data_IF_452120920189
#
_entry.id   IF_452120920189
#
_cell.length_a   1.000
_cell.length_b   1.000
_cell.length_c   1.000
_cell.angle_alpha   90.00
_cell.angle_beta   90.00
_cell.angle_gamma   90.00
#
_symmetry.space_group_name_H-M   'P 1'
#
loop_
_entity.id
_entity.type
_entity.pdbx_description
1 polymer ?
#
# COMPACT_ATOMS: atom_id res chain seq x y z
N UNK A 1 -29.14 -23.15 27.86
CA UNK A 1 -30.21 -23.39 26.66
C UNK A 1 -28.91 -22.10 25.73
N UNK A 2 -28.30 -22.54 24.77
CA UNK A 2 -27.70 -21.43 23.76
C UNK A 2 -28.95 -20.79 23.08
N UNK A 3 -29.33 -19.88 22.84
CA UNK A 3 -30.04 -19.58 21.88
C UNK A 3 -29.01 -19.24 20.18
N UNK A 4 -29.37 -20.18 19.61
CA UNK A 4 -28.59 -19.44 18.01
C UNK A 4 -29.49 -18.52 17.94
N UNK A 5 -29.17 -16.68 18.05
CA UNK A 5 -29.75 -16.02 17.24
C UNK A 5 -29.02 -16.27 15.88
N UNK A 6 -30.58 -16.44 15.45
CA UNK A 6 -30.32 -16.25 13.46
C UNK A 6 -29.67 -15.44 13.03
N UNK A 7 -28.98 -14.39 12.86
CA UNK A 7 -28.35 -13.51 12.37
C UNK A 7 -28.24 -13.55 10.75
N UNK A 8 -28.66 -12.36 10.36
CA UNK A 8 -28.84 -12.08 9.33
C UNK A 8 -27.50 -12.91 8.46
N UNK A 9 -27.55 -13.10 7.15
CA UNK A 9 -26.39 -13.73 6.56
C UNK A 9 -25.27 -12.77 6.75
N UNK A 10 -25.04 -11.49 6.58
CA UNK A 10 -23.78 -10.84 6.67
C UNK A 10 -23.40 -10.78 7.94
N UNK A 11 -24.06 -10.89 9.56
CA UNK A 11 -23.70 -10.67 10.26
C UNK A 11 -23.16 -12.53 10.84
N UNK A 12 -23.92 -13.14 10.20
CA UNK A 12 -23.08 -14.97 10.59
C UNK A 12 -21.83 -14.77 9.85
N UNK A 13 -21.50 -13.78 8.41
CA UNK A 13 -20.77 -14.55 7.52
C UNK A 13 -19.25 -13.18 8.61
N UNK A 14 -19.42 -12.69 8.88
CA UNK A 14 -18.73 -11.23 9.78
C UNK A 14 -18.15 -12.14 10.97
N UNK A 15 -19.22 -13.21 11.58
CA UNK A 15 -18.48 -13.94 12.63
C UNK A 15 -17.47 -14.82 12.61
N UNK A 16 -17.92 -15.30 11.29
CA UNK A 16 -16.61 -16.74 10.64
C UNK A 16 -15.87 -16.20 10.32
N UNK A 17 -15.63 -14.75 9.68
CA UNK A 17 -14.04 -14.28 9.25
C UNK A 17 -13.90 -14.00 10.21
N UNK A 18 -14.02 -12.67 11.60
CA UNK A 18 -13.49 -12.60 12.95
C UNK A 18 -13.03 -14.07 13.08
N UNK A 19 -13.68 -15.27 13.17
CA UNK A 19 -12.43 -16.04 13.71
C UNK A 19 -11.89 -17.16 12.60
N UNK A 20 -11.88 -16.89 11.19
CA UNK A 20 -10.52 -16.75 10.12
C UNK A 20 -9.21 -15.94 10.64
N UNK A 21 -9.39 -14.68 10.68
CA UNK A 21 -8.62 -13.69 11.01
C UNK A 21 -7.89 -13.67 11.95
N UNK A 22 -8.64 -14.24 13.61
CA UNK A 22 -7.98 -14.51 14.46
C UNK A 22 -6.55 -15.81 14.40
N UNK A 23 -7.24 -16.54 13.56
CA UNK A 23 -6.22 -17.79 12.99
C UNK A 23 -4.89 -17.44 12.25
N UNK A 24 -5.21 -16.58 11.12
CA UNK A 24 -4.00 -16.12 10.01
C UNK A 24 -4.28 -14.62 9.88
N UNK A 25 -4.10 -14.06 11.12
CA UNK A 25 -3.46 -12.47 11.39
C UNK A 25 -2.23 -12.68 11.77
N UNK A 26 -1.08 -12.65 10.74
CA UNK A 26 0.46 -12.19 11.09
C UNK A 26 0.33 -10.86 11.33
N UNK A 27 1.52 -10.63 12.49
CA UNK A 27 1.84 -9.48 12.74
C UNK A 27 3.63 -9.33 11.62
N UNK A 28 3.71 -8.27 10.77
CA UNK A 28 4.57 -8.58 10.07
C UNK A 28 6.08 -7.43 10.90
N UNK A 29 5.59 -6.97 12.05
CA UNK A 29 6.74 -6.55 12.50
C UNK A 29 7.07 -7.09 14.05
N UNK A 30 6.51 -8.49 14.29
CA UNK A 30 6.85 -9.29 15.05
C UNK A 30 7.48 -10.58 14.37
N UNK A 31 7.51 -11.06 13.18
CA UNK A 31 7.60 -12.17 12.31
C UNK A 31 8.25 -11.99 11.17
N UNK A 32 8.93 -10.40 10.98
CA UNK A 32 9.78 -10.26 9.69
C UNK A 32 11.04 -9.07 10.54
N UNK A 33 12.14 -9.78 10.05
CA UNK A 33 13.09 -8.88 10.44
C UNK A 33 13.79 -8.03 9.37
N UNK A 34 13.03 -6.44 9.53
CA UNK A 34 13.28 -5.62 8.42
C UNK A 34 14.34 -5.03 8.21
N UNK A 35 15.51 -4.99 9.43
CA UNK A 35 16.46 -4.58 9.92
C UNK A 35 17.75 -4.83 9.21
N UNK A 36 17.97 -3.89 7.92
CA UNK A 36 19.05 -4.50 7.27
C UNK A 36 19.03 -5.15 5.91
N UNK A 37 17.82 -5.86 5.35
CA UNK A 37 17.39 -6.27 4.43
C UNK A 37 17.45 -5.43 3.10
N UNK A 38 18.59 -5.92 2.53
CA UNK A 38 19.53 -5.16 1.55
C UNK A 38 18.39 -5.15 0.07
N UNK A 39 18.69 -3.95 0.21
CA UNK A 39 17.57 -3.98 -1.63
C UNK A 39 18.86 -4.25 -2.68
N UNK A 40 18.41 -5.48 -3.60
CA UNK A 40 19.10 -5.54 -4.51
C UNK A 40 18.88 -4.98 -6.42
N UNK A 41 19.45 -3.81 -6.28
CA UNK A 41 19.19 -2.72 -7.44
C UNK A 41 20.00 -3.32 -8.50
N UNK A 42 20.34 -4.74 -8.68
CA UNK A 42 20.51 -5.44 -9.55
C UNK A 42 19.49 -6.52 -10.45
N UNK A 43 18.82 -6.18 -9.91
CA UNK A 43 17.54 -7.41 -10.00
C UNK A 43 16.29 -6.42 -10.42
N UNK A 44 14.97 -6.90 -10.97
CA UNK A 44 14.08 -6.67 -11.52
C UNK A 44 12.84 -6.57 -9.94
N UNK A 45 12.39 -5.43 -9.79
CA UNK A 45 11.95 -5.24 -8.41
C UNK A 45 10.26 -5.39 -8.82
N UNK A 46 9.90 -5.71 -9.52
CA UNK A 46 8.52 -6.67 -9.64
C UNK A 46 8.85 -7.34 -11.27
N UNK A 47 8.02 -8.70 -11.34
CA UNK A 47 8.42 -9.38 -12.88
C UNK A 47 8.23 -8.26 -13.97
N UNK A 48 9.43 -8.40 -14.91
CA UNK A 48 8.77 -7.53 -15.80
C UNK A 48 7.76 -7.55 -17.04
N UNK A 49 6.84 -8.60 -16.97
CA UNK A 49 5.35 -8.68 -17.50
C UNK A 49 4.05 -7.92 -16.97
N UNK A 50 4.47 -7.48 -15.97
CA UNK A 50 3.79 -6.61 -14.58
C UNK A 50 4.22 -4.95 -14.25
N UNK A 51 5.14 -4.74 -15.48
CA UNK A 51 5.34 -3.95 -15.69
C UNK A 51 4.41 -3.03 -16.86
N UNK A 52 4.69 -1.49 -16.75
CA UNK A 52 3.39 -0.81 -17.75
C UNK A 52 3.59 -1.03 -18.91
N UNK A 53 5.10 -0.69 -19.13
CA UNK A 53 5.33 0.04 -20.32
C UNK A 53 6.43 -1.54 -21.19
N UNK A 54 6.24 -2.86 -20.34
CA UNK A 54 6.84 -3.98 -20.91
C UNK A 54 5.86 -4.59 -22.04
N UNK A 55 6.89 -4.96 -23.06
CA UNK A 55 6.67 -5.14 -24.42
C UNK A 55 6.00 -3.67 -25.29
N UNK A 56 6.23 -2.64 -24.81
CA UNK A 56 6.12 -0.84 -25.88
C UNK A 56 7.19 -0.91 -26.58
N UNK A 57 7.78 -0.64 -27.59
CA UNK A 57 8.38 0.28 -28.10
C UNK A 57 9.60 1.09 -27.29
N UNK A 58 8.74 2.11 -26.09
CA UNK A 58 9.54 2.81 -25.11
C UNK A 58 10.32 1.49 -24.20
N UNK A 59 9.96 0.18 -24.23
CA UNK A 59 10.64 -0.46 -23.45
C UNK A 59 11.19 -1.01 -23.87
N UNK A 60 11.73 -1.43 -25.41
CA UNK A 60 12.39 -2.11 -26.26
C UNK A 60 13.38 -0.83 -26.58
N UNK A 61 13.58 0.19 -26.39
CA UNK A 61 14.20 0.98 -26.65
C UNK A 61 15.69 1.07 -25.39
N UNK A 62 14.84 1.32 -24.10
CA UNK A 62 15.55 0.78 -22.78
C UNK A 62 16.48 0.11 -22.52
N UNK A 63 17.93 0.46 -22.59
CA UNK A 63 18.74 -0.22 -21.60
C UNK A 63 18.30 -1.65 -20.85
N UNK A 64 19.29 -2.73 -19.85
CA UNK A 64 18.51 -3.71 -19.32
C UNK A 64 18.48 -2.84 -17.70
N UNK A 65 19.77 -2.05 -17.57
CA UNK A 65 19.84 -0.79 -16.25
C UNK A 65 18.88 -0.12 -16.10
N UNK A 66 18.33 0.56 -16.84
CA UNK A 66 17.18 1.36 -17.44
C UNK A 66 15.67 0.82 -17.15
N UNK A 67 15.55 -0.58 -17.65
CA UNK A 67 14.56 -1.61 -17.30
C UNK A 67 14.34 -2.03 -15.55
N UNK A 68 15.53 -2.52 -15.07
CA UNK A 68 15.74 -2.24 -13.84
C UNK A 68 15.28 -1.41 -12.53
N UNK A 69 15.75 0.59 -12.90
CA UNK A 69 15.72 1.29 -12.56
C UNK A 69 14.17 1.68 -12.83
N UNK A 70 13.71 1.73 -13.91
CA UNK A 70 11.95 1.74 -14.46
C UNK A 70 11.66 0.50 -13.23
N UNK A 71 11.66 -0.55 -13.05
CA UNK A 71 10.84 -1.32 -12.22
C UNK A 71 10.55 -0.97 -10.56
N UNK A 72 12.06 -0.56 -10.44
CA UNK A 72 12.07 -0.19 -8.75
C UNK A 72 11.21 0.82 -9.15
N UNK A 73 11.23 2.30 -9.69
CA UNK A 73 10.13 3.17 -9.40
C UNK A 73 8.84 2.86 -9.72
N UNK A 74 8.72 1.79 -10.96
CA UNK A 74 7.00 1.60 -10.90
C UNK A 74 6.33 0.88 -9.47
N UNK A 75 7.23 -0.08 -8.82
CA UNK A 75 6.99 -1.09 -8.04
C UNK A 75 6.50 0.16 -6.89
N UNK A 76 7.32 1.15 -6.94
CA UNK A 76 7.35 2.17 -5.50
C UNK A 76 6.45 3.03 -5.90
N UNK A 77 5.98 3.20 -6.78
CA UNK A 77 4.98 3.72 -7.30
C UNK A 77 3.10 3.05 -7.06
N UNK A 78 3.36 1.80 -7.13
CA UNK A 78 2.29 1.06 -7.05
C UNK A 78 2.05 0.76 -5.49
N UNK A 79 3.09 0.54 -4.56
CA UNK A 79 3.00 0.55 -3.38
C UNK A 79 2.70 1.72 -2.50
N UNK A 80 2.76 3.01 -2.70
CA UNK A 80 2.48 4.23 -2.79
C UNK A 80 0.70 4.45 -2.87
N UNK A 81 0.95 4.30 -3.56
CA UNK A 81 -1.07 4.33 -4.40
C UNK A 81 -1.50 3.24 -3.42
N UNK A 82 -1.14 2.03 -3.34
CA UNK A 82 -1.80 0.73 -2.09
C UNK A 82 -2.07 1.59 -1.03
N UNK A 83 -1.06 2.38 -0.05
CA UNK A 83 -1.40 2.74 1.26
C UNK A 83 -1.56 4.13 1.24
N UNK A 84 -2.09 5.00 0.28
CA UNK A 84 -3.31 5.96 -0.42
C UNK A 84 -4.48 5.37 -0.28
N UNK A 85 -4.75 4.23 -1.12
CA UNK A 85 -6.11 3.50 -1.20
C UNK A 85 -6.62 3.31 0.12
N UNK A 86 -5.50 2.54 0.98
CA UNK A 86 -6.11 1.54 2.20
C UNK A 86 -6.58 2.83 3.11
N UNK A 87 -5.62 4.19 3.49
CA UNK A 87 -5.90 5.08 4.25
C UNK A 87 -7.66 5.58 3.13
N UNK A 88 -7.90 5.69 2.31
CA UNK A 88 -9.56 5.82 2.10
C UNK A 88 -10.26 5.10 1.87
N UNK A 89 -10.05 3.63 2.38
CA UNK A 89 -10.93 2.48 2.69
C UNK A 89 -10.88 3.00 4.17
N UNK A 90 -9.97 2.88 4.88
CA UNK A 90 -10.04 3.11 6.64
C UNK A 90 -10.89 4.44 6.36
N UNK A 91 -11.16 4.94 5.99
CA UNK A 91 -11.98 6.49 6.44
C UNK A 91 -13.30 6.38 6.20
N UNK A 92 -13.42 5.44 4.81
CA UNK A 92 -14.92 5.05 4.29
C UNK A 92 -15.94 4.29 5.70
N UNK A 93 -14.33 3.14 5.76
CA UNK A 93 -15.09 1.96 7.07
C UNK A 93 -15.44 2.23 8.21
N UNK A 94 -14.52 3.34 9.01
CA UNK A 94 -14.90 4.08 10.09
C UNK A 94 -16.03 4.94 10.11
N UNK A 95 -16.06 5.67 8.88
CA UNK A 95 -17.30 6.19 8.79
C UNK A 95 -18.52 5.42 8.69
N UNK A 96 -18.74 4.62 8.28
CA UNK A 96 -19.77 3.57 8.10
C UNK A 96 -19.72 2.86 9.80
N UNK A 97 -18.93 2.35 10.53
CA UNK A 97 -18.76 1.76 11.88
C UNK A 97 -19.61 3.00 12.78
N UNK A 98 -19.64 3.96 12.57
CA UNK A 98 -20.52 5.29 13.32
C UNK A 98 -22.39 4.84 13.12
N UNK A 99 -22.78 4.14 12.14
CA UNK A 99 -23.96 3.75 12.20
C UNK A 99 -24.17 2.40 12.14
N UNK A 100 -23.64 1.50 12.56
CA UNK A 100 -23.57 0.30 12.94
C UNK A 100 -23.33 -0.08 14.56
N UNK A 101 -24.87 -0.79 15.33
CA UNK A 101 -24.46 -1.23 16.63
C UNK A 101 -23.06 -1.61 17.10
N UNK A 102 -22.55 -1.41 18.33
CA UNK A 102 -21.15 -2.16 18.32
C UNK A 102 -21.50 -3.70 18.60
N UNK A 103 -23.44 -4.49 18.91
CA UNK A 103 -23.27 -5.60 19.43
C UNK A 103 -22.83 -6.52 18.03
N UNK A 104 -23.75 -5.62 16.60
CA UNK A 104 -23.74 -6.07 15.73
C UNK A 104 -21.94 -6.91 15.38
N UNK A 105 -21.91 -8.03 14.84
CA UNK A 105 -20.50 -9.01 14.71
C UNK A 105 -19.94 -8.23 13.28
N UNK A 106 -20.58 -7.67 12.59
CA UNK A 106 -20.04 -6.91 11.23
C UNK A 106 -19.32 -5.63 11.82
N UNK A 107 -19.53 -4.74 13.16
CA UNK A 107 -18.62 -3.92 13.75
C UNK A 107 -17.34 -4.46 14.02
N UNK A 108 -17.42 -5.64 14.50
CA UNK A 108 -16.24 -6.45 15.09
C UNK A 108 -15.46 -6.64 14.29
N UNK A 109 -16.16 -7.03 12.98
CA UNK A 109 -15.21 -7.28 11.69
C UNK A 109 -14.28 -6.58 10.81
N UNK A 110 -15.35 -5.21 10.78
CA UNK A 110 -14.72 -4.08 10.24
C UNK A 110 -13.73 -3.32 10.63
N UNK A 111 -13.49 -3.71 12.32
CA UNK A 111 -12.45 -2.85 13.26
C UNK A 111 -11.50 -4.00 12.88
N UNK A 112 -11.57 -5.30 12.45
CA UNK A 112 -10.24 -6.47 12.20
C UNK A 112 -9.53 -5.48 10.50
N UNK A 113 -10.55 -5.78 9.88
CA UNK A 113 -10.19 -4.91 8.35
C UNK A 113 -9.30 -3.90 8.91
N UNK A 114 -9.46 -2.95 9.50
CA UNK A 114 -9.16 -1.60 9.52
C UNK A 114 -7.65 -2.24 10.37
N UNK A 115 -7.93 -2.44 11.49
CA UNK A 115 -6.12 -2.91 11.80
C UNK A 115 -4.94 -3.70 10.57
N UNK A 116 -5.87 -4.81 9.96
CA UNK A 116 -4.80 -4.80 8.87
C UNK A 116 -4.25 -4.37 7.79
N UNK A 117 -5.34 -3.26 7.26
CA UNK A 117 -5.01 -2.21 6.58
C UNK A 117 -3.85 -1.18 7.12
N UNK A 118 -3.86 -1.07 8.72
CA UNK A 118 -3.03 -0.20 9.58
C UNK A 118 -1.91 -1.09 9.01
N UNK A 119 -1.49 -2.51 9.36
CA UNK A 119 -0.53 -3.15 9.02
C UNK A 119 0.11 -2.87 7.78
N UNK A 120 -0.82 -3.72 6.87
CA UNK A 120 -0.21 -3.21 5.30
C UNK A 120 0.82 -1.74 5.07
N UNK A 121 0.20 -1.13 5.50
CA UNK A 121 0.40 0.25 4.82
C UNK A 121 1.55 0.43 5.88
N UNK A 122 1.96 0.10 7.13
CA UNK A 122 3.12 0.20 7.91
C UNK A 122 4.21 -1.28 7.30
N UNK A 123 3.37 -1.97 7.32
CA UNK A 123 4.52 -3.14 6.19
C UNK A 123 5.20 -2.94 5.10
N UNK A 124 4.56 -1.39 4.15
CA UNK A 124 5.26 -1.00 2.96
C UNK A 124 6.04 -0.38 3.26
N UNK A 125 6.27 0.45 4.36
CA UNK A 125 6.71 1.84 5.27
C UNK A 125 8.05 0.67 5.29
N UNK A 126 7.95 0.11 6.50
CA UNK A 126 9.16 -1.18 6.63
C UNK A 126 10.04 -1.65 5.61
N UNK A 127 9.12 -2.34 4.55
CA UNK A 127 9.76 -3.08 3.69
C UNK A 127 10.20 -2.40 2.74
N UNK A 128 9.95 -0.68 2.28
CA UNK A 128 10.47 0.41 1.53
C UNK A 128 11.60 1.34 1.34
N UNK A 129 12.35 1.39 3.12
CA UNK A 129 13.13 2.25 3.38
C UNK A 129 13.90 2.89 2.69
N UNK A 130 14.55 1.77 1.57
CA UNK A 130 15.40 3.00 0.91
C UNK A 130 14.55 3.56 -0.81
N UNK A 131 13.50 2.64 -0.36
CA UNK A 131 12.51 2.91 -1.46
C UNK A 131 11.63 4.30 -1.11
N UNK A 132 11.52 4.73 -0.37
CA UNK A 132 10.46 5.65 0.02
C UNK A 132 11.43 7.50 0.05
N UNK A 133 12.93 6.75 0.07
CA UNK A 133 13.66 8.08 -0.04
C UNK A 133 13.79 8.16 -1.84
N UNK A 134 13.88 7.35 -2.38
CA UNK A 134 13.68 7.61 -3.55
C UNK A 134 12.41 8.07 -4.26
N UNK A 135 11.11 7.45 -3.66
CA UNK A 135 9.32 8.35 -3.82
C UNK A 135 9.69 9.62 -3.58
N UNK A 136 10.53 10.00 -2.37
CA UNK A 136 10.66 11.65 -2.23
C UNK A 136 11.79 12.09 -3.08
N UNK A 137 12.33 11.63 -3.39
CA UNK A 137 13.86 12.09 -4.41
C UNK A 137 13.11 12.79 -5.70
N UNK A 138 12.66 11.39 -6.57
CA UNK A 138 11.86 11.45 -7.96
C UNK A 138 10.82 12.63 -7.64
N UNK A 139 10.11 12.41 -6.69
CA UNK A 139 8.87 13.23 -6.54
C UNK A 139 9.13 15.02 -6.16
N UNK A 140 10.88 14.94 -6.46
CA UNK A 140 11.22 16.24 -6.00
C UNK A 140 12.33 16.75 -7.37
N UNK A 141 11.93 15.38 -8.16
CA UNK A 141 13.23 15.65 -9.41
C UNK A 141 13.09 17.12 -10.18
N UNK A 142 13.43 18.04 -10.54
CA UNK A 142 13.42 19.41 -11.46
C UNK A 142 13.17 18.83 -12.44
N UNK A 143 13.97 17.78 -13.41
CA UNK A 143 13.74 17.10 -14.61
C UNK A 143 12.29 16.75 -14.79
N UNK A 144 11.93 15.83 -13.95
CA UNK A 144 10.43 15.62 -14.22
C UNK A 144 9.51 16.84 -14.46
N UNK A 145 9.70 17.46 -13.47
CA UNK A 145 8.98 19.45 -13.73
C UNK A 145 9.26 19.74 -15.26
N UNK A 146 9.98 19.88 -15.01
CA UNK A 146 10.62 20.79 -16.65
C UNK A 146 10.27 19.71 -17.93
N UNK A 147 10.72 18.29 -18.03
CA UNK A 147 10.07 17.72 -19.50
C UNK A 147 8.33 17.89 -19.31
N UNK A 148 7.71 17.45 -18.06
CA UNK A 148 6.09 18.01 -18.51
C UNK A 148 5.47 18.81 -18.40
N UNK A 149 6.61 20.18 -18.53
CA UNK A 149 6.15 21.57 -18.70
C UNK A 149 5.20 22.18 -17.32
N UNK A 150 5.31 21.24 -15.93
CA UNK A 150 4.86 21.93 -14.97
C UNK A 150 5.58 23.17 -13.79
N UNK A 151 4.96 24.53 -14.36
CA UNK A 151 5.72 25.71 -14.01
C UNK A 151 5.58 26.04 -12.52
N UNK A 152 6.73 25.64 -12.04
CA UNK A 152 6.60 26.15 -10.53
C UNK A 152 6.56 24.15 -9.61
N UNK A 153 6.59 23.49 -10.39
CA UNK A 153 6.32 21.90 -9.81
C UNK A 153 7.24 21.61 -8.61
N UNK A 154 8.09 21.87 -8.76
CA UNK A 154 9.51 21.68 -7.91
C UNK A 154 8.98 22.83 -6.40
N UNK A 155 8.89 23.57 -6.80
CA UNK A 155 8.65 24.65 -5.82
C UNK A 155 6.99 24.26 -4.53
N UNK A 156 5.88 23.65 -5.79
CA UNK A 156 4.69 23.05 -5.47
C UNK A 156 4.90 21.81 -4.40
N UNK A 157 5.70 21.03 -5.00
CA UNK A 157 6.11 19.45 -4.53
C UNK A 157 6.93 20.00 -3.07
N UNK A 158 7.83 20.52 -2.98
CA UNK A 158 8.75 21.20 -1.82
C UNK A 158 7.88 21.98 -0.68
N UNK A 159 6.67 22.31 -0.85
CA UNK A 159 5.89 23.17 -0.04
C UNK A 159 4.93 21.51 0.72
N UNK A 160 4.73 20.20 0.00
CA UNK A 160 3.87 19.38 0.74
C UNK A 160 4.87 19.18 2.40
N UNK A 161 4.14 19.15 3.01
CA UNK A 161 4.62 18.91 4.51
C UNK A 161 4.74 17.82 4.56
N UNK A 162 4.17 16.74 3.70
CA UNK A 162 4.54 15.28 3.79
C UNK A 162 5.78 14.71 2.84
N UNK A 163 6.64 15.63 2.44
CA UNK A 163 7.80 14.76 1.78
C UNK A 163 8.72 15.61 2.73
N UNK A 164 8.67 15.68 3.61
CA UNK A 164 10.01 16.65 4.85
C UNK A 164 10.01 15.43 5.34
#
# INVERSE_FOLDING_TARGET
MSATLDLPRTAARSTQLVKASERSTHDPFEEIDWDGLPVDDSAFHLPPELLSLYGTTAWDEMTEPERIAYSRHETVALLGAGIWFENALMQIVLRHLVDIPVTDPMHRYLLVEVADECRHSTTVREAAPVLVNEIVALSLNPDVFEQLGIDGGLMIAASNPHYR
#
